data_IF_411811816059
#
_entry.id   IF_411811816059
#
_cell.length_a   1.000
_cell.length_b   1.000
_cell.length_c   1.000
_cell.angle_alpha   90.00
_cell.angle_beta   90.00
_cell.angle_gamma   90.00
#
_symmetry.space_group_name_H-M   'P 1'
#
loop_
_entity.id
_entity.type
_entity.pdbx_description
1 polymer ?
#
# COMPACT_ATOMS: atom_id res chain seq x y z
N UNK A 1 3.98 16.20 6.31
CA UNK A 1 3.06 17.09 6.80
C UNK A 1 2.50 17.07 8.18
N UNK A 2 2.47 18.41 8.88
CA UNK A 2 1.93 18.78 10.21
C UNK A 2 0.64 18.91 10.24
N UNK A 3 -0.64 18.43 10.64
CA UNK A 3 -1.81 18.61 10.99
C UNK A 3 -2.39 18.61 12.15
N UNK A 4 -3.51 19.47 12.48
CA UNK A 4 -3.79 19.39 13.88
C UNK A 4 -4.53 17.59 14.31
N UNK A 5 -3.49 17.14 15.51
CA UNK A 5 -4.34 16.13 15.78
C UNK A 5 -5.37 16.26 17.15
N UNK A 6 -5.62 17.33 17.21
CA UNK A 6 -6.70 17.74 18.26
C UNK A 6 -6.01 17.94 19.79
N UNK A 7 -6.78 17.87 20.49
CA UNK A 7 -6.54 18.83 22.22
C UNK A 7 -5.54 18.70 22.62
N UNK A 8 -5.25 17.58 22.52
CA UNK A 8 -4.22 16.76 23.61
C UNK A 8 -2.92 16.61 22.63
N UNK A 9 -2.87 17.00 21.61
CA UNK A 9 -1.86 16.02 20.66
C UNK A 9 -1.06 17.53 20.12
N UNK A 10 -2.01 18.63 19.63
CA UNK A 10 -1.73 19.88 18.80
C UNK A 10 -1.19 19.53 17.37
N UNK A 11 -0.93 20.68 17.23
CA UNK A 11 -0.02 20.43 15.58
C UNK A 11 0.97 19.70 15.15
N UNK A 12 1.03 18.73 14.77
CA UNK A 12 2.08 17.44 14.59
C UNK A 12 1.91 15.96 12.90
N UNK A 13 3.06 15.72 13.22
CA UNK A 13 3.30 15.09 11.98
C UNK A 13 2.17 14.21 11.72
N UNK A 14 1.07 14.07 10.98
CA UNK A 14 0.20 12.84 10.32
C UNK A 14 0.76 11.71 10.75
N UNK A 15 2.00 11.26 10.18
CA UNK A 15 2.46 9.95 10.68
C UNK A 15 2.40 9.09 12.30
N UNK A 16 2.87 10.52 12.93
CA UNK A 16 2.95 10.47 14.26
C UNK A 16 1.02 9.72 15.17
N UNK A 17 0.06 10.47 14.28
CA UNK A 17 -1.32 10.10 14.72
C UNK A 17 -1.40 8.68 14.82
N UNK A 18 -1.22 7.67 13.95
CA UNK A 18 -0.94 6.14 14.28
C UNK A 18 -0.18 5.52 15.22
N UNK A 19 0.80 6.41 15.20
CA UNK A 19 1.58 5.76 16.48
C UNK A 19 0.95 6.03 17.83
N UNK A 20 0.40 7.02 18.25
CA UNK A 20 -0.26 7.00 19.46
C UNK A 20 -1.88 6.73 19.68
N UNK A 21 -2.69 6.44 18.59
CA UNK A 21 -3.59 6.26 19.06
C UNK A 21 -4.34 5.02 17.57
N UNK A 22 -3.61 4.87 16.74
CA UNK A 22 -3.49 4.10 15.78
C UNK A 22 -4.63 4.89 14.98
N UNK A 23 -5.50 3.83 13.92
CA UNK A 23 -6.38 4.15 13.10
C UNK A 23 -7.34 5.72 13.49
N UNK A 24 -7.45 5.01 14.88
CA UNK A 24 -8.83 6.26 14.79
C UNK A 24 -8.43 7.64 15.17
N UNK A 25 -7.01 8.06 15.75
CA UNK A 25 -6.57 9.43 15.22
C UNK A 25 -6.57 10.04 14.33
N UNK A 26 -5.50 8.95 13.27
CA UNK A 26 -5.63 9.28 12.14
C UNK A 26 -6.70 9.55 11.42
N UNK A 27 -7.92 9.16 11.34
CA UNK A 27 -8.96 9.07 10.82
C UNK A 27 -9.87 10.21 11.12
N UNK A 28 -9.40 10.66 12.41
CA UNK A 28 -9.66 12.19 12.72
C UNK A 28 -9.23 13.22 12.49
N UNK A 29 -8.11 12.85 12.76
CA UNK A 29 -6.77 13.83 11.86
C UNK A 29 -7.17 14.49 10.80
N UNK A 30 -7.15 13.46 9.81
CA UNK A 30 -7.48 13.66 8.00
C UNK A 30 -8.81 14.56 8.20
N UNK A 31 -9.84 13.78 8.80
CA UNK A 31 -11.10 14.15 8.65
C UNK A 31 -11.21 16.04 8.97
N UNK A 32 -10.87 15.95 10.17
CA UNK A 32 -11.05 17.69 10.37
C UNK A 32 -10.06 18.40 9.88
N UNK A 33 -8.83 18.32 8.89
CA UNK A 33 -7.68 19.29 8.18
C UNK A 33 -8.27 18.96 7.29
N UNK A 34 -8.74 18.26 5.91
CA UNK A 34 -9.03 17.97 5.12
C UNK A 34 -10.22 18.03 4.60
N UNK A 35 -11.03 18.39 5.67
CA UNK A 35 -12.81 18.86 5.39
C UNK A 35 -13.42 16.95 5.09
N UNK A 36 -12.80 15.90 5.01
CA UNK A 36 -13.53 14.71 4.78
C UNK A 36 -14.62 13.48 5.66
N UNK A 37 -14.60 12.75 5.25
CA UNK A 37 -16.17 12.09 6.11
C UNK A 37 -15.38 10.81 6.21
N UNK A 38 -14.19 9.94 6.47
CA UNK A 38 -13.28 8.87 6.45
C UNK A 38 -14.05 7.83 7.43
N UNK A 39 -14.84 7.00 7.48
CA UNK A 39 -15.75 6.22 8.36
C UNK A 39 -14.66 5.05 8.58
N UNK A 40 -13.84 4.38 7.45
CA UNK A 40 -13.39 3.13 7.39
C UNK A 40 -11.76 3.09 7.14
N UNK A 41 -11.15 1.97 7.65
CA UNK A 41 -9.85 1.86 7.16
C UNK A 41 -9.21 0.77 6.85
N UNK A 42 -8.31 0.15 6.03
CA UNK A 42 -7.44 -0.94 6.23
C UNK A 42 -6.05 -0.54 6.62
N UNK A 43 -5.88 -1.35 7.79
CA UNK A 43 -4.19 -1.17 7.95
C UNK A 43 -3.36 -2.50 7.79
N UNK A 44 -2.51 -2.04 7.27
CA UNK A 44 -1.65 -3.26 6.67
C UNK A 44 -0.08 -2.86 7.35
N UNK A 45 0.60 -4.03 7.20
CA UNK A 45 2.28 -3.57 7.22
C UNK A 45 2.62 -4.63 6.76
N UNK A 46 4.38 -4.46 6.23
CA UNK A 46 5.45 -5.35 5.57
C UNK A 46 5.37 -6.56 5.13
N UNK A 47 4.71 -7.32 6.46
CA UNK A 47 4.86 -9.09 6.10
C UNK A 47 3.13 -9.20 5.20
N UNK A 48 2.16 -8.42 5.91
CA UNK A 48 0.78 -8.62 5.10
C UNK A 48 1.29 -8.18 3.50
N UNK A 49 1.83 -7.48 3.12
CA UNK A 49 1.93 -6.78 1.81
C UNK A 49 3.05 -8.20 1.03
N UNK A 50 3.90 -8.98 1.68
CA UNK A 50 4.83 -9.86 1.53
C UNK A 50 3.78 -11.14 0.92
N UNK A 51 2.89 -11.49 2.10
CA UNK A 51 2.15 -12.76 1.80
C UNK A 51 1.01 -12.49 0.84
N UNK A 52 0.34 -11.04 0.30
CA UNK A 52 -0.79 -10.70 -0.54
C UNK A 52 0.18 -10.73 -1.77
N UNK A 53 1.21 -10.64 -1.98
CA UNK A 53 2.10 -10.48 -3.46
C UNK A 53 2.68 -12.29 -3.64
N UNK A 54 3.15 -12.95 -2.26
CA UNK A 54 3.08 -14.03 -2.71
C UNK A 54 1.68 -15.58 -3.06
N UNK A 55 0.94 -14.68 -2.53
CA UNK A 55 -0.70 -15.39 -2.76
C UNK A 55 -0.88 -15.17 -3.88
N UNK A 56 -0.67 -13.90 -4.78
CA UNK A 56 -1.30 -13.62 -6.01
C UNK A 56 -0.10 -14.10 -7.01
N UNK A 57 1.10 -15.12 -6.41
CA UNK A 57 1.81 -15.41 -7.80
C UNK A 57 2.75 -14.44 -7.87
N UNK A 58 3.11 -13.29 -7.13
CA UNK A 58 4.03 -12.40 -7.86
C UNK A 58 3.36 -11.37 -8.46
N UNK A 59 3.91 -10.06 -8.31
CA UNK A 59 3.67 -8.69 -9.33
C UNK A 59 4.75 -8.52 -10.14
N UNK A 60 4.27 -7.87 -11.56
CA UNK A 60 4.93 -7.57 -12.62
C UNK A 60 5.20 -6.24 -12.71
N UNK A 61 6.48 -6.12 -12.30
CA UNK A 61 7.53 -4.16 -12.15
C UNK A 61 8.55 -4.23 -13.12
N UNK A 62 8.18 -3.00 -13.27
CA UNK A 62 9.72 -2.38 -14.31
C UNK A 62 10.15 -2.20 -13.40
N UNK A 63 11.77 -2.49 -13.38
CA UNK A 63 13.22 -2.07 -12.59
C UNK A 63 13.62 -1.07 -13.64
N UNK A 64 14.03 0.18 -13.02
CA UNK A 64 15.25 0.87 -13.73
C UNK A 64 16.70 0.25 -13.64
N UNK A 65 17.67 0.71 -14.31
CA UNK A 65 19.07 0.76 -13.91
C UNK A 65 19.40 1.53 -12.75
N UNK A 66 19.14 2.30 -12.57
CA UNK A 66 19.11 3.31 -10.94
C UNK A 66 18.91 2.34 -9.83
N UNK A 67 17.38 1.50 -9.46
CA UNK A 67 17.03 0.79 -8.80
C UNK A 67 17.98 -0.40 -8.44
N UNK A 68 17.96 -1.46 -10.16
CA UNK A 68 18.88 -2.12 -10.07
C UNK A 68 20.16 -2.20 -9.53
N UNK A 69 20.84 -0.89 -9.97
CA UNK A 69 22.61 -0.47 -9.30
C UNK A 69 22.18 -0.54 -7.54
N UNK A 70 21.75 -0.40 -7.07
CA UNK A 70 21.40 -0.11 -5.09
C UNK A 70 21.72 -1.54 -4.73
N UNK A 71 21.66 -2.52 -5.82
CA UNK A 71 21.77 -3.84 -4.98
C UNK A 71 21.04 -4.41 -4.10
N UNK A 72 19.68 -3.65 -3.96
CA UNK A 72 18.36 -4.29 -2.33
C UNK A 72 17.72 -4.89 -2.96
N UNK A 73 17.40 -4.97 -4.11
CA UNK A 73 16.36 -6.24 -4.72
C UNK A 73 16.97 -7.61 -4.56
N UNK A 74 16.47 -8.88 -4.34
CA UNK A 74 17.37 -9.45 -4.17
C UNK A 74 17.42 -10.40 -5.46
N UNK A 75 18.20 -10.79 -6.25
CA UNK A 75 18.09 -11.44 -7.20
C UNK A 75 18.67 -10.62 -8.67
N UNK A 76 18.13 -9.02 -8.42
CA UNK A 76 17.95 -8.23 -9.94
C UNK A 76 19.54 -7.56 -9.66
N UNK A 77 19.84 -7.35 -10.99
CA UNK A 77 21.29 -6.65 -11.35
C UNK A 77 21.01 -6.19 -12.43
N UNK A 78 19.74 -6.30 -13.14
CA UNK A 78 20.18 -4.89 -14.47
C UNK A 78 18.38 -4.42 -14.45
N UNK A 79 18.64 -3.74 -15.05
CA UNK A 79 17.06 -3.20 -15.69
C UNK A 79 16.33 -4.02 -16.79
N UNK A 80 14.82 -4.26 -16.15
CA UNK A 80 14.04 -5.13 -16.86
C UNK A 80 12.49 -4.95 -16.56
N UNK A 81 11.73 -6.09 -17.13
CA UNK A 81 10.70 -6.31 -16.33
C UNK A 81 10.74 -7.76 -15.47
N UNK A 82 9.81 -7.85 -14.36
CA UNK A 82 10.46 -8.77 -13.65
C UNK A 82 8.96 -9.02 -12.42
N UNK A 83 8.77 -10.50 -12.62
CA UNK A 83 7.80 -10.66 -11.19
C UNK A 83 8.39 -11.16 -10.33
N UNK A 84 8.02 -10.12 -9.81
CA UNK A 84 8.20 -10.14 -8.12
C UNK A 84 7.92 -10.70 -7.47
N UNK A 85 8.36 -11.64 -6.75
CA UNK A 85 8.25 -12.27 -4.96
C UNK A 85 7.37 -11.45 -3.87
N UNK A 86 7.06 -11.65 -3.29
CA UNK A 86 6.88 -10.74 -2.10
C UNK A 86 7.88 -10.29 -1.14
N UNK A 87 9.27 -11.06 -1.23
CA UNK A 87 10.55 -10.28 -0.82
C UNK A 87 11.27 -9.23 -1.34
N UNK A 88 10.88 -9.72 -2.98
CA UNK A 88 11.52 -8.98 -3.96
C UNK A 88 10.87 -6.90 -3.97
N UNK A 89 9.09 -7.24 -3.83
CA UNK A 89 8.14 -6.50 -3.83
C UNK A 89 8.61 -5.35 -2.87
N UNK A 90 8.64 -6.35 -1.46
CA UNK A 90 9.42 -5.35 -0.42
C UNK A 90 10.27 -4.48 -0.50
N UNK A 91 11.31 -5.34 -0.88
CA UNK A 91 12.39 -4.68 -1.00
C UNK A 91 12.43 -3.30 -1.58
N UNK A 92 12.16 -3.46 -3.18
CA UNK A 92 11.60 -2.52 -3.98
C UNK A 92 11.29 -1.63 -3.53
N UNK A 93 9.83 -1.50 -2.68
CA UNK A 93 9.09 -0.53 -1.89
C UNK A 93 10.09 0.33 -0.90
N UNK A 94 11.08 -0.58 -0.52
CA UNK A 94 11.77 0.01 0.45
C UNK A 94 13.46 0.79 0.19
N UNK A 95 13.63 1.00 -0.76
CA UNK A 95 14.69 1.52 -1.99
C UNK A 95 14.97 2.80 -1.46
N UNK A 96 16.21 3.04 -0.65
CA UNK A 96 16.18 4.68 0.03
C UNK A 96 17.55 5.51 -0.90
N UNK A 97 18.39 4.16 -1.59
CA UNK A 97 19.75 4.95 -1.94
C UNK A 97 19.68 5.29 -3.73
N UNK A 98 18.36 5.26 -4.24
CA UNK A 98 18.06 5.73 -5.53
C UNK A 98 17.78 7.46 -5.72
N UNK A 99 18.17 8.06 -6.92
CA UNK A 99 18.02 9.38 -6.98
C UNK A 99 16.34 9.51 -6.43
N UNK A 100 16.40 10.68 -5.36
CA UNK A 100 14.82 11.13 -5.37
C UNK A 100 14.02 10.86 -3.99
N UNK A 101 14.95 10.28 -3.00
CA UNK A 101 14.84 9.94 -1.92
C UNK A 101 13.28 9.47 -1.50
N UNK A 102 13.10 10.13 -0.17
CA UNK A 102 11.74 9.58 0.52
C UNK A 102 10.47 9.98 0.08
N UNK A 103 10.53 10.75 -1.38
CA UNK A 103 9.20 10.89 -2.59
C UNK A 103 8.68 9.67 -3.08
N UNK A 104 10.52 9.35 -4.22
CA UNK A 104 10.85 7.90 -4.44
C UNK A 104 10.48 6.65 -3.83
N UNK A 105 10.51 6.79 -2.58
CA UNK A 105 10.11 5.38 -1.84
C UNK A 105 8.48 5.83 -1.30
N UNK A 106 7.84 6.77 -1.45
CA UNK A 106 6.52 6.94 -1.36
C UNK A 106 5.66 6.21 -2.65
N UNK A 107 6.34 7.02 -3.88
CA UNK A 107 6.09 6.45 -5.33
C UNK A 107 6.31 4.82 -5.07
N UNK A 108 7.57 4.13 -4.94
CA UNK A 108 7.35 2.74 -5.19
C UNK A 108 6.51 1.94 -4.55
N UNK A 109 6.38 2.26 -3.01
CA UNK A 109 5.42 1.45 -2.41
C UNK A 109 4.21 2.28 -3.19
N UNK A 110 3.43 2.89 -4.03
CA UNK A 110 1.88 2.95 -4.48
C UNK A 110 2.09 2.09 -5.85
N UNK A 111 3.12 2.29 -6.45
CA UNK A 111 3.57 1.43 -7.64
C UNK A 111 3.38 -0.34 -7.26
N UNK A 112 4.11 -0.70 -5.99
CA UNK A 112 3.69 -1.77 -5.82
C UNK A 112 2.40 -2.01 -5.10
N UNK A 113 1.20 -1.63 -4.68
CA UNK A 113 -0.36 -1.22 -4.64
C UNK A 113 -0.69 -1.57 -5.94
N UNK A 114 -0.16 -0.34 -6.53
CA UNK A 114 -1.18 -0.75 -7.88
C UNK A 114 -0.58 -1.89 -8.44
N UNK A 115 0.38 -2.52 -9.06
CA UNK A 115 0.69 -3.80 -9.22
C UNK A 115 -0.19 -5.22 -8.90
N UNK A 116 -0.30 -5.09 -6.97
CA UNK A 116 -1.48 -5.80 -6.36
C UNK A 116 -2.50 -5.61 -7.18
N UNK A 117 -3.29 -4.41 -7.42
CA UNK A 117 -4.66 -4.36 -7.82
C UNK A 117 -4.91 -4.86 -8.99
N UNK A 118 -3.67 -4.05 -10.14
CA UNK A 118 -4.12 -4.84 -11.17
C UNK A 118 -3.82 -6.26 -10.78
N UNK A 119 -2.78 -6.96 -10.51
CA UNK A 119 -3.01 -8.35 -10.58
C UNK A 119 -4.11 -9.48 -9.85
N UNK A 120 -4.92 -8.56 -8.81
CA UNK A 120 -6.13 -8.95 -8.32
C UNK A 120 -6.78 -9.07 -9.50
N UNK A 121 -6.51 -7.94 -10.55
CA UNK A 121 -8.20 -7.67 -11.55
C UNK A 121 -8.08 -9.23 -12.91
N UNK A 122 -6.80 -9.76 -12.58
CA UNK A 122 -6.79 -10.96 -13.53
C UNK A 122 -7.10 -12.04 -12.62
N UNK A 123 -7.67 -12.40 -11.39
CA UNK A 123 -8.06 -13.50 -11.05
C UNK A 123 -9.24 -13.51 -11.12
N UNK A 124 -9.94 -14.84 -10.54
CA UNK A 124 -11.07 -15.06 -10.75
C UNK A 124 -11.76 -14.44 -9.31
N UNK A 125 -13.20 -14.70 -9.22
CA UNK A 125 -14.02 -14.28 -7.95
C UNK A 125 -13.38 -15.21 -6.76
N UNK A 126 -13.63 -16.91 -7.43
CA UNK A 126 -13.29 -17.94 -6.08
C UNK A 126 -11.63 -17.58 -5.65
N UNK A 127 -10.32 -17.22 -6.24
CA UNK A 127 -9.11 -17.05 -6.22
C UNK A 127 -9.56 -15.30 -5.31
N UNK A 128 -10.09 -14.56 -5.87
CA UNK A 128 -10.42 -13.63 -4.80
C UNK A 128 -10.83 -13.63 -3.46
N UNK A 129 -11.84 -14.22 -3.03
CA UNK A 129 -12.26 -14.81 -2.19
C UNK A 129 -11.27 -15.79 -1.10
N UNK A 130 -10.61 -16.86 -2.03
CA UNK A 130 -9.69 -17.61 -1.27
C UNK A 130 -8.28 -16.44 -0.67
N UNK A 131 -8.35 -15.61 -1.60
CA UNK A 131 -7.04 -14.64 -1.23
C UNK A 131 -7.78 -13.44 0.23
N UNK A 132 -8.55 -13.56 -0.08
CA UNK A 132 -9.48 -12.57 1.29
C UNK A 132 -9.38 -13.45 2.54
N UNK A 133 -10.08 -14.67 2.46
CA UNK A 133 -9.95 -15.52 3.70
C UNK A 133 -8.27 -15.78 4.45
N UNK A 134 -7.36 -16.23 3.20
CA UNK A 134 -6.15 -16.26 3.22
C UNK A 134 -5.13 -14.49 4.16
N UNK A 135 -5.85 -13.27 3.73
CA UNK A 135 -5.40 -12.22 4.01
C UNK A 135 -5.75 -11.40 5.27
N UNK A 136 -7.61 -11.65 5.66
CA UNK A 136 -8.20 -11.40 6.83
C UNK A 136 -7.28 -11.11 7.62
N UNK A 137 -7.19 -12.44 8.19
CA UNK A 137 -6.50 -12.50 9.48
C UNK A 137 -5.16 -11.71 9.90
N UNK A 138 -4.54 -11.22 8.80
CA UNK A 138 -3.25 -10.31 8.80
C UNK A 138 -3.89 -8.65 8.46
N UNK A 139 -4.97 -8.04 8.55
CA UNK A 139 -5.04 -6.89 8.48
C UNK A 139 -5.62 -6.47 9.80
N UNK A 140 -5.84 -4.87 9.71
CA UNK A 140 -6.45 -4.71 11.06
C UNK A 140 -7.36 -3.72 9.91
N UNK A 141 -9.05 -3.86 10.55
CA UNK A 141 -9.83 -3.18 9.30
C UNK A 141 -10.88 -2.88 10.92
N UNK A 142 -12.10 -1.91 10.21
CA UNK A 142 -13.16 -1.87 10.87
C UNK A 142 -14.20 -1.81 9.83
N UNK A 143 -13.79 -2.47 8.51
CA UNK A 143 -14.68 -3.00 7.36
C UNK A 143 -15.17 -4.47 8.01
N UNK A 144 -16.54 -5.24 8.07
CA UNK A 144 -16.83 -6.67 8.66
C UNK A 144 -16.44 -7.41 7.29
N UNK A 145 -15.92 -8.54 7.95
CA UNK A 145 -15.68 -9.52 6.45
C UNK A 145 -16.70 -9.64 5.56
N UNK A 146 -18.30 -9.29 6.03
CA UNK A 146 -18.96 -9.44 4.55
C UNK A 146 -19.35 -8.41 3.48
N UNK A 147 -18.98 -6.95 4.41
CA UNK A 147 -18.33 -5.47 3.34
C UNK A 147 -17.13 -6.07 2.52
N UNK A 148 -15.99 -6.32 2.87
CA UNK A 148 -15.29 -6.72 2.17
C UNK A 148 -15.16 -7.89 1.18
N UNK A 149 -15.81 -8.90 1.54
CA UNK A 149 -16.26 -10.00 0.36
C UNK A 149 -17.40 -9.64 -0.50
N UNK A 150 -18.47 -8.62 -0.32
CA UNK A 150 -19.08 -8.08 -1.07
C UNK A 150 -18.56 -7.08 -2.01
N UNK A 151 -18.07 -6.46 -1.29
CA UNK A 151 -17.00 -5.49 -2.48
C UNK A 151 -16.10 -6.47 -3.80
N UNK A 152 -15.67 -7.54 -3.16
CA UNK A 152 -14.47 -8.28 -4.65
C UNK A 152 -15.35 -8.58 -6.03
N UNK A 153 -16.47 -8.77 -6.48
CA UNK A 153 -16.78 -8.53 -7.17
C UNK A 153 -16.66 -6.97 -8.08
N UNK A 154 -16.50 -5.70 -7.38
CA UNK A 154 -16.24 -4.50 -7.67
C UNK A 154 -15.04 -4.15 -8.36
N UNK A 155 -14.09 -4.77 -7.93
CA UNK A 155 -12.93 -4.91 -8.48
C UNK A 155 -12.31 -4.87 -9.68
N UNK A 156 -13.24 -5.66 -10.26
CA UNK A 156 -12.99 -5.24 -11.73
C UNK A 156 -14.06 -4.33 -12.81
N UNK A 157 -14.53 -3.43 -12.14
CA UNK A 157 -15.11 -2.13 -12.07
C UNK A 157 -13.90 -0.85 -12.27
N UNK A 158 -13.50 -1.01 -10.95
CA UNK A 158 -12.19 -0.05 -10.89
C UNK A 158 -11.05 -0.14 -11.23
N UNK A 159 -11.03 1.51 -11.68
CA UNK A 159 -9.65 1.58 -12.21
C UNK A 159 -8.67 2.52 -11.55
N UNK A 160 -7.20 2.43 -11.66
CA UNK A 160 -6.41 3.37 -10.62
C UNK A 160 -5.82 4.50 -12.25
N UNK A 161 -6.55 5.23 -12.29
CA UNK A 161 -6.41 6.44 -13.21
C UNK A 161 -5.40 7.22 -12.67
N UNK A 162 -5.11 7.29 -11.76
CA UNK A 162 -3.70 8.00 -11.31
C UNK A 162 -3.68 8.11 -9.89
N UNK A 163 -1.95 8.12 -9.55
CA UNK A 163 -1.59 7.85 -8.28
C UNK A 163 -0.66 8.99 -8.09
N UNK A 164 -0.68 9.85 -6.91
CA UNK A 164 -0.24 11.24 -6.90
C UNK A 164 0.47 10.97 -5.25
N UNK A 165 1.27 11.76 -4.88
CA UNK A 165 1.24 12.15 -3.66
C UNK A 165 0.89 13.80 -3.28
N UNK A 166 0.62 13.23 -1.80
CA UNK A 166 0.17 14.91 -1.31
C UNK A 166 1.12 15.24 -0.08
N UNK A 167 1.45 16.12 0.39
CA UNK A 167 0.81 17.62 -0.64
C UNK A 167 2.24 17.69 -2.35
N UNK A 168 1.45 17.80 -3.11
CA UNK A 168 1.74 18.39 -4.33
C UNK A 168 3.09 19.28 -3.91
N UNK A 169 4.17 19.83 -4.38
CA UNK A 169 5.24 20.34 -4.65
C UNK A 169 4.74 22.11 -5.22
#
# INVERSE_FOLDING_TARGET
TYLDLGEDYGLDKITHAYAYEGPQLTLSALNRNLDLNITEYVAVNFETVRTVVDSIGGITMSITSEEAATGQIPGITSSGTYNLDGDQALAYSRIRYATGGDYKRTERMRDVLTAIFEKAKSLSIGELNSLSDEILPHIRTNISSTEIISLIPSVFSYNITDSVGWPDE
#
